data_IF_420526205643
#
_entry.id   IF_420526205643
#
_cell.length_a   1.000
_cell.length_b   1.000
_cell.length_c   1.000
_cell.angle_alpha   90.00
_cell.angle_beta   90.00
_cell.angle_gamma   90.00
#
_symmetry.space_group_name_H-M   'P 1'
#
loop_
_entity.id
_entity.type
_entity.pdbx_description
1 polymer ?
#
# COMPACT_ATOMS: atom_id res chain seq x y z
N UNK A 1 15.59 -3.62 2.50
CA UNK A 1 15.23 -2.77 3.76
C UNK A 1 14.16 -3.16 4.80
N UNK A 2 14.01 -3.48 6.06
CA UNK A 2 12.83 -3.55 6.50
C UNK A 2 12.08 -2.11 6.46
N UNK A 3 10.97 -2.39 6.50
CA UNK A 3 9.88 -0.87 6.16
C UNK A 3 8.44 -1.21 7.01
N UNK A 4 7.76 -0.15 7.64
CA UNK A 4 6.52 -0.48 8.16
C UNK A 4 5.23 -0.49 7.67
N UNK A 5 4.41 -1.86 7.64
CA UNK A 5 3.54 -2.41 6.64
C UNK A 5 2.44 -2.09 6.31
N UNK A 6 1.99 -1.25 5.44
CA UNK A 6 0.89 -0.59 5.30
C UNK A 6 -0.82 -1.54 5.31
N UNK A 7 -1.57 -0.59 5.70
CA UNK A 7 -3.00 -1.45 5.61
C UNK A 7 -3.66 -0.81 5.24
N UNK A 8 -5.19 -1.65 5.66
CA UNK A 8 -6.62 -0.93 5.31
C UNK A 8 -6.87 0.13 5.72
N UNK A 9 -7.35 1.45 4.86
CA UNK A 9 -7.20 2.80 5.36
C UNK A 9 -5.87 3.51 5.95
N UNK A 10 -5.00 2.94 6.12
CA UNK A 10 -3.44 3.68 5.94
C UNK A 10 -3.63 4.86 4.68
N UNK A 11 -3.37 6.22 5.43
CA UNK A 11 -3.08 7.48 4.07
C UNK A 11 -2.36 6.85 3.17
N UNK A 12 -2.14 7.64 1.83
CA UNK A 12 -1.62 8.02 0.75
C UNK A 12 -1.29 9.19 0.78
N UNK A 13 0.03 9.79 -0.05
CA UNK A 13 0.18 11.06 -0.10
C UNK A 13 -0.78 12.03 -0.82
N UNK A 14 -1.90 11.48 -1.56
CA UNK A 14 -2.63 12.31 -2.43
C UNK A 14 -4.03 12.20 -1.40
N UNK A 15 -3.94 12.27 -0.26
CA UNK A 15 -5.06 11.89 0.77
C UNK A 15 -5.85 11.16 0.59
N UNK A 16 -5.98 10.34 0.00
CA UNK A 16 -7.06 9.28 -0.30
C UNK A 16 -6.06 8.23 1.08
N UNK A 17 -7.37 7.10 1.29
CA UNK A 17 -7.24 6.22 2.24
C UNK A 17 -7.08 4.84 1.19
N UNK A 18 -6.00 3.74 1.72
CA UNK A 18 -6.37 2.34 0.89
C UNK A 18 -6.97 1.45 1.20
N UNK A 19 -8.07 1.16 0.34
CA UNK A 19 -9.07 -0.13 -0.12
C UNK A 19 -8.36 -1.61 -0.26
N UNK A 20 -8.49 -2.41 0.84
CA UNK A 20 -7.81 -3.64 0.35
C UNK A 20 -8.20 -4.82 0.38
N UNK A 21 -8.49 -5.74 -0.68
CA UNK A 21 -8.85 -6.88 -1.07
C UNK A 21 -8.68 -8.41 0.14
N UNK A 22 -7.74 -8.14 0.89
CA UNK A 22 -7.30 -8.82 1.81
C UNK A 22 -8.29 -9.02 2.97
N UNK A 23 -9.09 -9.86 3.48
CA UNK A 23 -10.21 -9.88 4.43
C UNK A 23 -9.88 -10.83 5.55
N UNK A 24 -9.10 -11.89 5.57
CA UNK A 24 -8.52 -12.56 6.37
C UNK A 24 -7.03 -12.60 7.48
N UNK A 25 -6.03 -11.60 7.16
CA UNK A 25 -4.41 -11.34 7.46
C UNK A 25 -4.91 -9.57 7.78
N UNK A 26 -4.38 -9.74 9.42
CA UNK A 26 -4.54 -8.41 9.62
C UNK A 26 -3.29 -8.25 10.62
N UNK A 27 -3.48 -7.01 10.58
CA UNK A 27 -1.81 -6.08 11.59
C UNK A 27 -2.12 -4.85 11.96
N UNK A 28 -2.28 -4.88 13.74
CA UNK A 28 -2.70 -4.01 14.13
C UNK A 28 -4.24 -3.60 13.99
N UNK A 29 -5.15 -4.70 14.33
CA UNK A 29 -6.77 -4.88 13.51
C UNK A 29 -7.06 -4.61 12.61
N UNK A 30 -6.21 -3.95 11.22
CA UNK A 30 -6.83 -3.75 10.14
C UNK A 30 -6.13 -4.52 9.38
N UNK A 31 -6.95 -5.01 7.82
CA UNK A 31 -6.36 -6.06 7.03
C UNK A 31 -4.74 -5.51 6.47
N UNK A 32 -4.23 -6.54 6.11
CA UNK A 32 -3.08 -6.12 5.47
C UNK A 32 -3.29 -5.11 4.07
N UNK A 33 -2.32 -4.55 3.70
CA UNK A 33 -2.80 -4.02 2.39
C UNK A 33 -1.60 -5.39 1.56
N UNK A 34 -1.98 -5.70 0.36
CA UNK A 34 -1.12 -6.25 -0.78
C UNK A 34 -1.02 -5.39 -2.25
N UNK A 35 -0.11 -6.13 -2.89
CA UNK A 35 0.28 -5.01 -4.55
C UNK A 35 -1.06 -5.55 -4.60
N UNK A 36 -1.57 -4.40 -5.66
CA UNK A 36 -2.66 -4.32 -6.81
C UNK A 36 -3.60 -3.59 -6.08
N UNK A 37 -3.50 -3.13 -4.09
CA UNK A 37 -4.66 -2.36 -4.00
C UNK A 37 -4.73 -0.59 -4.15
N UNK A 38 -6.35 -0.80 -4.72
CA UNK A 38 -6.41 0.09 -5.00
C UNK A 38 -6.60 1.45 -3.92
N UNK A 39 -7.04 2.83 -4.23
CA UNK A 39 -7.80 3.84 -2.65
C UNK A 39 -8.88 4.56 -3.33
N UNK A 40 -8.88 4.89 -2.30
CA UNK A 40 -10.88 5.65 -1.79
C UNK A 40 -11.04 6.40 -2.80
N UNK A 41 -9.98 6.75 -4.11
CA UNK A 41 -10.50 7.64 -5.15
C UNK A 41 -10.72 7.12 -6.38
N UNK A 42 -10.53 5.97 -6.41
CA UNK A 42 -11.44 4.54 -7.44
C UNK A 42 -10.37 4.33 -8.57
N UNK A 43 -8.99 4.00 -8.09
CA UNK A 43 -7.66 3.78 -8.83
C UNK A 43 -6.56 3.23 -7.89
N UNK A 44 -5.43 3.96 -8.54
CA UNK A 44 -4.37 3.68 -7.96
C UNK A 44 -3.79 2.38 -7.73
N UNK A 45 -3.51 1.58 -8.12
CA UNK A 45 -2.91 0.44 -7.48
C UNK A 45 -1.74 0.57 -7.07
N UNK A 46 -1.17 0.22 -5.83
CA UNK A 46 0.23 -0.04 -5.15
C UNK A 46 0.63 -0.86 -5.34
N UNK A 47 2.05 -1.04 -5.49
CA UNK A 47 3.17 -1.54 -6.00
C UNK A 47 4.21 -2.06 -5.15
N UNK A 48 4.29 -3.18 -4.37
CA UNK A 48 5.43 -3.62 -4.03
C UNK A 48 6.91 -3.32 -4.49
N UNK A 49 7.64 -3.28 -3.49
CA UNK A 49 9.14 -3.37 -3.74
C UNK A 49 10.18 -4.05 -2.78
N UNK A 50 10.22 -4.06 -1.92
CA UNK A 50 10.88 -4.73 -1.16
C UNK A 50 10.56 -6.19 -0.94
N UNK A 51 9.07 -6.38 -0.29
CA UNK A 51 8.14 -7.69 -0.47
C UNK A 51 8.06 -8.61 -1.78
N UNK A 52 8.47 -8.46 -2.78
CA UNK A 52 7.99 -9.25 -4.13
C UNK A 52 9.32 -10.14 -3.85
N UNK A 53 8.57 -11.28 -3.68
CA UNK A 53 8.92 -13.05 -3.92
C UNK A 53 9.93 -12.87 -2.36
N UNK A 54 9.71 -12.19 -1.73
CA UNK A 54 9.28 -12.69 0.08
C UNK A 54 8.69 -12.70 0.91
N UNK A 55 7.97 -11.55 1.08
CA UNK A 55 6.91 -11.63 2.44
C UNK A 55 5.32 -11.33 1.37
N UNK A 56 4.43 -12.30 2.03
CA UNK A 56 3.21 -12.49 1.06
C UNK A 56 2.01 -12.47 2.05
N UNK A 57 1.11 -12.08 1.54
CA UNK A 57 -0.50 -12.41 2.71
C UNK A 57 -1.06 -12.70 1.37
N UNK A 58 -1.82 -13.98 0.96
CA UNK A 58 -3.02 -14.72 0.29
C UNK A 58 -1.84 -14.86 -0.96
N UNK A 59 -0.46 -15.09 -0.73
CA UNK A 59 0.23 -15.28 -2.00
C UNK A 59 0.86 -13.86 -2.45
N UNK A 60 0.32 -13.13 -2.16
CA UNK A 60 0.51 -11.68 -3.23
C UNK A 60 1.04 -10.63 -2.51
N UNK A 61 2.20 -9.74 -2.90
CA UNK A 61 3.70 -8.79 -1.97
C UNK A 61 2.42 -8.16 -1.49
N UNK A 62 3.28 -8.28 0.03
CA UNK A 62 2.73 -6.80 1.32
C UNK A 62 3.18 -5.41 0.99
N UNK A 63 2.15 -4.70 0.75
CA UNK A 63 2.90 -2.81 0.77
C UNK A 63 3.91 -3.05 2.03
N UNK A 64 4.54 -1.46 1.87
CA UNK A 64 5.23 -1.09 2.85
C UNK A 64 4.85 -0.04 2.69
N UNK A 65 5.31 1.06 3.93
CA UNK A 65 5.68 2.21 4.11
C UNK A 65 5.94 3.12 2.50
N UNK A 66 6.06 3.93 1.95
CA UNK A 66 6.39 4.36 0.52
C UNK A 66 6.54 3.93 -0.45
N UNK A 67 6.14 2.51 -0.03
CA UNK A 67 6.00 2.05 -1.64
C UNK A 67 5.05 2.71 -2.92
N UNK A 68 4.96 2.86 -4.04
CA UNK A 68 4.53 3.27 -5.14
C UNK A 68 3.45 2.91 -5.52
N UNK A 69 2.64 3.72 -6.26
CA UNK A 69 1.10 3.57 -6.77
C UNK A 69 0.95 4.00 -8.15
N UNK A 70 0.09 3.00 -8.84
CA UNK A 70 0.03 3.70 -10.25
C UNK A 70 -0.62 5.34 -9.77
N UNK A 71 -1.18 5.64 -11.27
CA UNK A 71 -2.14 7.36 -11.06
C UNK A 71 -3.73 6.74 -10.83
N UNK A 72 -4.03 7.59 -9.72
CA UNK A 72 -5.72 7.34 -9.70
C UNK A 72 -6.42 8.29 -10.37
N UNK A 73 -8.05 8.28 -10.17
CA UNK A 73 -8.90 8.48 -11.28
C UNK A 73 -9.27 9.83 -10.95
N UNK A 74 -8.30 10.77 -9.75
CA UNK A 74 -8.18 12.53 -9.91
C UNK A 74 -6.49 12.65 -10.45
N UNK A 75 -5.90 11.46 -11.31
CA UNK A 75 -4.65 12.44 -11.71
C UNK A 75 -5.22 13.32 -12.36
N UNK A 76 -5.67 13.67 -13.14
CA UNK A 76 -6.22 15.30 -14.26
C UNK A 76 -6.62 16.30 -13.22
N UNK A 77 -5.62 17.48 -13.60
CA UNK A 77 -4.68 17.79 -14.36
C UNK A 77 -3.06 16.75 -14.59
N UNK A 78 -2.47 16.25 -15.42
CA UNK A 78 -1.04 15.36 -15.34
C UNK A 78 -0.28 16.16 -14.23
N UNK A 79 0.40 15.34 -13.86
CA UNK A 79 1.54 15.65 -12.54
C UNK A 79 1.48 16.27 -11.12
N UNK A 80 -0.40 15.68 -10.63
CA UNK A 80 -0.85 16.20 -9.71
C UNK A 80 -0.64 15.22 -8.78
N UNK A 81 -0.95 15.46 -7.08
CA UNK A 81 -0.64 14.05 -5.93
C UNK A 81 -1.45 13.27 -6.52
N UNK A 82 -2.01 13.12 -7.35
CA UNK A 82 -2.99 11.90 -7.70
C UNK A 82 -2.86 11.12 -9.13
N UNK A 83 -1.67 11.59 -9.25
CA UNK A 83 -0.78 10.46 -10.39
C UNK A 83 0.08 9.99 -10.53
N UNK A 84 1.04 9.75 -9.34
CA UNK A 84 2.20 8.71 -8.75
C UNK A 84 1.70 9.30 -6.92
N UNK A 85 0.66 8.57 -6.99
CA UNK A 85 0.79 8.29 -5.13
C UNK A 85 1.41 7.55 -4.40
N UNK A 86 2.16 7.66 -3.36
CA UNK A 86 2.96 6.84 -2.80
C UNK A 86 1.61 6.36 -0.90
N UNK A 87 2.20 5.02 -0.59
CA UNK A 87 1.57 4.56 0.86
C UNK A 87 1.79 5.63 1.86
N UNK A 88 1.47 6.40 2.41
CA UNK A 88 2.26 7.64 3.78
C UNK A 88 2.09 7.25 5.11
N UNK A 89 0.86 6.58 5.91
CA UNK A 89 1.05 5.98 6.51
C UNK A 89 1.54 4.49 7.04
N UNK A 90 1.49 3.73 8.06
CA UNK A 90 1.58 2.35 8.04
C UNK A 90 1.46 2.21 9.44
N UNK A 91 1.92 0.63 10.09
CA UNK A 91 1.83 0.18 11.11
C UNK A 91 3.03 0.80 11.91
N UNK A 92 2.70 1.39 13.42
CA UNK A 92 3.71 2.09 13.96
C UNK A 92 4.91 0.89 14.56
N UNK A 93 4.50 -0.43 14.68
CA UNK A 93 5.13 -1.35 15.15
C UNK A 93 5.50 -2.76 14.70
N UNK A 94 4.70 -2.93 13.36
CA UNK A 94 4.83 -3.99 12.35
C UNK A 94 5.72 -3.67 11.40
N UNK A 95 6.61 -4.26 11.26
CA UNK A 95 8.07 -4.29 10.07
C UNK A 95 7.88 -5.33 9.12
N UNK A 96 8.36 -5.54 7.99
CA UNK A 96 8.50 -6.51 6.91
C UNK A 96 9.63 -5.58 5.71
N UNK A 97 9.87 -6.79 4.98
CA UNK A 97 11.30 -6.68 4.02
C UNK A 97 12.39 -6.61 4.51
N UNK A 98 12.76 -6.98 5.44
CA UNK A 98 14.08 -7.82 5.83
C UNK A 98 14.23 -9.26 5.55
N UNK A 99 14.19 -9.92 4.52
CA UNK A 99 14.83 -11.46 4.41
C UNK A 99 15.73 -11.64 3.21
N UNK A 100 16.95 -12.19 4.10
CA UNK A 100 17.85 -12.55 2.96
C UNK A 100 17.53 -13.66 1.98
#
# INVERSE_FOLDING_TARGET
MVRPVHRERDSRTCGASTVTRITNVRVNNRFISVEGDTNSHGAGALKATETVGKVRAGNIPVILQADPSAPDSLCPPLGGAHCSPNASSASPNVRAGGGS
#
